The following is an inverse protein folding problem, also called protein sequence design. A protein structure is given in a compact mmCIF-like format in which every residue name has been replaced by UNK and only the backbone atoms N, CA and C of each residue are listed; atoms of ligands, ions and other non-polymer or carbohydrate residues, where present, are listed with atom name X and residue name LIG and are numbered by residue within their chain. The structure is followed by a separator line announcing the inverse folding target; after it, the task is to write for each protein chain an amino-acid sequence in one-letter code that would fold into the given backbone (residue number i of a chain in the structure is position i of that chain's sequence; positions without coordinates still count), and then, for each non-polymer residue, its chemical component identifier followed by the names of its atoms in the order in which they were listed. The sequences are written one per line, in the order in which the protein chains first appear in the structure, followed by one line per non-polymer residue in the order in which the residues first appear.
data_IF_486256037796
#
_entry.id   IF_486256037796
#
_cell.length_a   1.000
_cell.length_b   1.000
_cell.length_c   1.000
_cell.angle_alpha   90.00
_cell.angle_beta   90.00
_cell.angle_gamma   90.00
#
_symmetry.space_group_name_H-M   'P 1'
#
loop_
_entity.id
_entity.type
_entity.pdbx_description
1 polymer ?
#
# COMPACT_ATOMS: atom_id res chain seq x y z
N UNK A 1 19.01 3.76 -7.00
CA UNK A 1 18.79 3.84 -5.39
C UNK A 1 18.73 2.36 -5.98
N UNK A 2 19.16 1.50 -4.83
CA UNK A 2 18.88 -0.32 -4.83
C UNK A 2 18.15 -0.70 -3.49
N UNK A 3 17.20 -1.91 -3.72
CA UNK A 3 16.55 -2.40 -2.73
C UNK A 3 17.27 -2.77 -1.25
N UNK A 4 16.97 -2.45 -0.46
CA UNK A 4 17.31 -2.91 0.99
C UNK A 4 17.41 -4.52 1.36
N UNK A 5 16.97 -4.84 0.52
CA UNK A 5 16.46 -6.43 0.95
C UNK A 5 18.02 -6.97 -0.27
N UNK A 6 19.06 -7.62 0.41
CA UNK A 6 20.28 -7.92 -0.16
C UNK A 6 20.15 -8.92 -1.34
N UNK A 7 18.90 -9.91 -1.15
CA UNK A 7 18.49 -11.05 -2.56
C UNK A 7 17.57 -10.13 -3.48
N UNK A 8 17.33 -9.05 -3.70
CA UNK A 8 17.12 -8.38 -4.38
C UNK A 8 17.87 -7.29 -5.24
N UNK A 9 18.39 -7.78 -6.57
CA UNK A 9 19.40 -7.07 -7.34
C UNK A 9 18.43 -6.00 -8.13
N UNK A 10 17.24 -5.63 -7.83
CA UNK A 10 16.12 -4.67 -8.27
C UNK A 10 16.49 -3.17 -8.09
N UNK A 11 16.61 -2.24 -9.09
CA UNK A 11 15.81 -0.75 -9.10
C UNK A 11 14.97 -0.78 -7.85
N UNK A 12 15.16 1.10 -7.12
CA UNK A 12 13.57 0.97 -6.86
C UNK A 12 13.00 1.54 -7.74
N UNK A 13 11.90 1.82 -8.31
CA UNK A 13 10.73 2.18 -8.94
C UNK A 13 10.30 3.55 -8.13
N UNK A 14 9.17 4.49 -8.77
CA UNK A 14 8.84 5.83 -8.39
C UNK A 14 8.29 5.77 -7.05
N UNK A 15 7.97 4.31 -6.40
CA UNK A 15 7.43 4.03 -5.19
C UNK A 15 8.08 3.55 -4.38
N UNK A 16 8.79 3.66 -3.72
CA UNK A 16 9.54 3.51 -2.65
C UNK A 16 8.56 3.05 -1.08
N UNK A 17 8.09 1.24 -1.31
CA UNK A 17 8.22 0.61 0.23
C UNK A 17 8.86 0.91 1.40
N UNK A 18 8.43 1.37 1.94
CA UNK A 18 8.90 1.95 3.91
C UNK A 18 8.08 0.82 4.92
N UNK A 19 8.88 0.41 5.77
CA UNK A 19 8.70 -0.02 6.88
C UNK A 19 8.71 1.48 8.13
N UNK A 20 7.23 1.20 8.60
CA UNK A 20 7.25 2.56 9.60
C UNK A 20 8.27 3.28 10.28
N UNK A 21 8.69 2.49 10.80
CA UNK A 21 9.92 2.51 11.61
C UNK A 21 11.51 2.60 11.74
N UNK A 22 11.64 2.32 9.99
CA UNK A 22 13.28 2.13 9.66
C UNK A 22 13.12 3.11 8.03
N UNK A 23 14.62 3.67 8.22
CA UNK A 23 14.90 4.53 6.87
C UNK A 23 14.85 3.61 5.52
N UNK A 24 14.61 2.07 5.75
CA UNK A 24 15.13 1.31 4.63
C UNK A 24 14.29 1.25 3.47
N UNK A 25 14.25 1.04 2.45
CA UNK A 25 13.14 1.15 1.57
C UNK A 25 13.42 0.13 0.41
N UNK A 26 12.48 -0.24 -0.22
CA UNK A 26 12.06 -1.44 -1.04
C UNK A 26 11.76 -1.36 -2.23
N UNK A 27 11.65 -2.40 -3.00
CA UNK A 27 11.07 -1.99 -4.58
C UNK A 27 9.83 -2.54 -4.81
N UNK A 28 9.17 -3.25 -4.10
CA UNK A 28 7.71 -3.92 -3.97
C UNK A 28 7.64 -4.03 -2.70
N UNK A 29 6.15 -4.32 -2.16
CA UNK A 29 5.48 -4.87 -1.19
C UNK A 29 5.87 -6.43 -0.94
N UNK A 30 5.66 -7.27 -1.92
CA UNK A 30 6.36 -8.15 -1.35
C UNK A 30 7.89 -8.24 -0.95
N UNK A 31 9.21 -7.50 -1.65
CA UNK A 31 10.20 -7.56 -1.37
C UNK A 31 10.28 -6.76 0.37
N UNK A 32 9.46 -6.11 0.85
CA UNK A 32 9.47 -6.04 2.27
C UNK A 32 9.09 -7.27 2.90
N UNK A 33 7.99 -7.84 2.60
CA UNK A 33 7.52 -9.03 3.28
C UNK A 33 8.07 -10.24 3.64
N UNK A 34 8.67 -10.07 2.48
CA UNK A 34 10.06 -11.23 2.81
C UNK A 34 11.05 -10.73 3.47
N UNK A 35 11.70 -9.97 3.31
CA UNK A 35 12.56 -9.47 3.99
C UNK A 35 12.15 -9.43 5.84
N UNK A 36 11.06 -9.20 5.41
CA UNK A 36 10.43 -9.22 7.18
C UNK A 36 9.90 -10.31 7.88
N UNK A 37 9.47 -11.52 7.19
CA UNK A 37 9.75 -12.84 7.22
C UNK A 37 10.89 -13.12 7.66
N UNK A 38 11.98 -12.91 6.78
CA UNK A 38 13.31 -13.50 7.21
C UNK A 38 13.80 -13.32 8.54
N UNK A 39 13.58 -11.95 8.80
CA UNK A 39 14.05 -11.43 9.79
C UNK A 39 13.34 -12.16 11.38
N UNK A 40 11.94 -12.62 10.95
CA UNK A 40 11.45 -12.56 12.35
C UNK A 40 12.10 -14.30 12.69
N UNK A 41 12.08 -15.03 11.34
CA UNK A 41 12.20 -16.22 11.22
C UNK A 41 13.77 -16.78 12.22
N UNK A 42 14.67 -14.91 12.24
CA UNK A 42 16.02 -15.16 12.77
C UNK A 42 15.41 -14.83 14.23
N UNK A 43 14.94 -13.95 14.43
CA UNK A 43 14.77 -13.82 15.76
C UNK A 43 14.34 -15.15 16.42
N UNK A 44 13.32 -15.82 15.93
CA UNK A 44 12.84 -17.16 16.78
C UNK A 44 13.28 -18.51 16.68
N UNK A 45 14.93 -17.90 16.24
CA UNK A 45 15.96 -19.24 16.33
C UNK A 45 16.93 -18.90 17.39
N UNK A 46 16.98 -17.82 18.26
CA UNK A 46 17.12 -17.34 19.38
C UNK A 46 16.68 -17.58 20.65
N UNK A 47 16.83 -18.54 21.17
CA UNK A 47 16.03 -19.41 22.19
C UNK A 47 17.27 -18.42 23.31
N UNK A 48 17.02 -17.85 23.88
CA UNK A 48 17.39 -17.61 24.93
C UNK A 48 16.45 -17.84 26.45
N UNK A 49 16.66 -18.86 27.10
CA UNK A 49 15.81 -19.33 28.38
C UNK A 49 15.13 -18.77 29.13
N UNK A 50 16.46 -17.15 29.51
CA UNK A 50 16.52 -16.40 30.49
C UNK A 50 15.55 -15.33 29.74
N UNK A 51 15.09 -15.34 28.69
CA UNK A 51 14.59 -13.79 28.31
C UNK A 51 13.09 -13.99 28.63
N UNK A 52 12.74 -15.72 28.21
CA UNK A 52 11.41 -16.08 28.69
C UNK A 52 10.75 -16.11 29.66
N UNK A 53 11.60 -15.92 30.97
CA UNK A 53 10.49 -15.84 32.59
C UNK A 53 10.35 -14.25 32.55
N UNK A 54 11.07 -13.71 32.02
CA UNK A 54 10.85 -11.87 32.42
C UNK A 54 9.72 -11.41 31.20
N UNK A 55 9.54 -11.66 29.77
CA UNK A 55 8.64 -11.69 29.32
C UNK A 55 7.23 -12.43 29.33
N UNK A 56 6.76 -13.38 30.08
CA UNK A 56 5.98 -14.21 30.29
C UNK A 56 5.32 -13.23 31.67
N UNK A 57 6.45 -12.47 32.69
CA UNK A 57 5.79 -11.69 33.75
C UNK A 57 5.27 -10.72 32.79
N UNK A 58 5.68 -9.94 32.47
CA UNK A 58 5.56 -8.87 31.58
C UNK A 58 4.36 -8.76 30.81
N UNK A 59 4.42 -9.66 29.87
CA UNK A 59 3.07 -10.16 29.06
C UNK A 59 1.74 -10.28 29.81
N UNK A 60 1.97 -11.10 30.94
CA UNK A 60 0.68 -11.36 31.63
C UNK A 60 0.16 -9.85 32.64
N UNK A 61 1.09 -9.19 33.00
CA UNK A 61 0.53 -8.04 33.40
C UNK A 61 -0.19 -6.75 32.41
N UNK A 62 0.61 -6.95 31.17
CA UNK A 62 0.27 -6.32 29.94
C UNK A 62 -1.47 -6.37 29.98
N UNK A 63 -1.28 -8.13 29.35
CA UNK A 63 -2.79 -8.39 29.04
C UNK A 63 -4.12 -8.17 29.79
N UNK A 64 -3.66 -7.92 31.41
CA UNK A 64 -4.78 -7.85 32.18
C UNK A 64 -5.18 -6.03 32.13
N UNK A 65 -3.91 -5.07 31.84
CA UNK A 65 -4.25 -3.97 31.78
C UNK A 65 -5.18 -3.45 30.44
N UNK A 66 -4.52 -4.39 29.30
CA UNK A 66 -4.80 -4.24 27.97
C UNK A 66 -6.72 -4.84 27.86
N UNK A 67 -7.11 -5.53 28.95
CA UNK A 67 -8.36 -6.39 28.86
C UNK A 67 -9.68 -5.18 29.82
N UNK A 68 -8.48 -5.08 30.72
CA UNK A 68 -9.43 -3.62 31.31
C UNK A 68 -9.81 -2.61 30.83
N UNK A 69 -8.92 -2.07 29.61
CA UNK A 69 -9.03 -0.83 28.87
C UNK A 69 -9.52 -1.30 28.09
N UNK A 70 -9.62 -2.72 27.37
CA UNK A 70 -10.55 -2.54 26.25
C UNK A 70 -11.94 -2.58 26.23
N UNK A 71 -12.11 -3.24 27.61
CA UNK A 71 -14.22 -3.59 28.23
C UNK A 71 -14.19 -2.13 28.39
N UNK A 72 -13.67 -1.03 28.58
CA UNK A 72 -14.19 0.56 29.08
C UNK A 72 -14.55 1.17 27.92
N UNK A 73 -13.65 0.69 26.62
CA UNK A 73 -13.54 1.15 25.58
C UNK A 73 -15.27 0.74 24.71
N UNK A 74 -15.08 -0.92 24.89
CA UNK A 74 -16.04 -0.87 23.80
C UNK A 74 -17.86 -0.78 24.49
N UNK A 75 -17.72 -0.14 25.90
CA UNK A 75 -19.02 0.58 26.58
C UNK A 75 -19.07 1.84 25.95
N UNK A 76 -18.02 2.34 25.91
CA UNK A 76 -17.90 3.27 24.86
C UNK A 76 -18.85 3.45 24.02
N UNK A 77 -18.13 2.60 22.64
CA UNK A 77 -18.47 2.38 21.49
C UNK A 77 -20.00 1.83 21.14
N UNK A 78 -20.30 1.06 21.79
CA UNK A 78 -21.78 0.36 22.01
C UNK A 78 -23.01 1.77 22.24
N UNK A 79 -22.19 2.66 22.66
CA UNK A 79 -23.43 4.10 23.14
C UNK A 79 -23.37 5.40 21.78
N UNK A 80 -22.31 4.74 20.58
CA UNK A 80 -22.43 6.07 19.73
C UNK A 80 -23.07 5.11 18.88
N UNK A 81 -24.54 5.93 18.12
CA UNK A 81 -24.88 5.36 16.88
C UNK A 81 -23.72 5.68 15.76
N UNK A 82 -23.65 4.84 14.84
CA UNK A 82 -22.65 4.68 13.46
C UNK A 82 -23.32 6.03 12.90
N UNK A 83 -21.71 6.32 12.90
CA UNK A 83 -21.38 7.62 12.31
C UNK A 83 -21.97 7.32 10.87
N UNK A 84 -23.18 7.35 10.08
CA UNK A 84 -22.62 7.33 8.41
C UNK A 84 -21.94 8.50 7.96
N UNK A 85 -20.64 8.71 7.78
CA UNK A 85 -19.71 9.08 7.24
C UNK A 85 -20.58 9.22 5.92
N UNK A 86 -21.81 9.81 5.17
CA UNK A 86 -21.98 10.38 3.90
C UNK A 86 -21.23 11.64 4.15
N UNK A 87 -20.01 10.93 2.93
CA UNK A 87 -18.67 11.94 3.04
C UNK A 87 -19.68 13.01 1.53
N UNK A 88 -19.45 14.33 2.02
CA UNK A 88 -20.32 15.10 1.98
C UNK A 88 -19.75 15.19 -0.53
N UNK A 89 -20.45 15.25 -0.58
CA UNK A 89 -20.79 14.94 -2.47
C UNK A 89 -20.35 16.18 -2.87
N UNK A 90 -19.02 16.11 -2.90
CA UNK A 90 -18.22 17.77 -3.51
C UNK A 90 -18.42 17.96 -5.23
N UNK A 91 -18.78 18.98 -5.39
CA UNK A 91 -19.24 19.14 -6.32
C UNK A 91 -18.53 19.26 -7.41
N UNK A 92 -18.71 18.20 -8.36
CA UNK A 92 -18.04 18.02 -9.91
C UNK A 92 -17.38 16.37 -9.75
N UNK A 93 -17.92 15.73 -8.53
CA UNK A 93 -16.95 14.63 -8.50
C UNK A 93 -17.45 13.46 -9.65
N UNK A 94 -18.62 13.49 -10.06
CA UNK A 94 -18.95 12.71 -11.14
C UNK A 94 -18.46 13.15 -12.35
N UNK A 95 -17.76 14.26 -13.04
CA UNK A 95 -16.86 14.67 -13.75
C UNK A 95 -15.33 14.42 -13.66
N UNK A 96 -14.68 14.48 -12.43
CA UNK A 96 -13.66 13.90 -12.18
C UNK A 96 -13.37 12.94 -12.38
N UNK A 97 -14.43 12.20 -11.35
CA UNK A 97 -14.30 10.29 -11.49
C UNK A 97 -14.33 10.17 -13.07
N UNK A 98 -15.29 10.60 -14.10
CA UNK A 98 -15.26 9.94 -15.47
C UNK A 98 -14.16 10.58 -16.38
N UNK A 99 -13.51 11.74 -15.78
CA UNK A 99 -12.36 11.98 -16.44
C UNK A 99 -10.82 11.38 -15.98
N UNK A 100 -10.75 10.83 -14.73
CA UNK A 100 -9.73 9.98 -14.58
C UNK A 100 -9.52 8.44 -14.77
N UNK A 101 -11.03 7.82 -15.16
CA UNK A 101 -11.13 6.78 -15.63
C UNK A 101 -10.98 6.80 -17.58
N UNK A 102 -11.35 7.92 -17.98
CA UNK A 102 -10.92 8.39 -19.39
C UNK A 102 -9.30 8.53 -19.49
N UNK A 103 -8.36 9.19 -18.35
CA UNK A 103 -7.39 9.21 -18.47
C UNK A 103 -6.71 7.92 -18.67
N UNK A 104 -6.86 7.10 -17.18
CA UNK A 104 -6.28 5.61 -17.38
C UNK A 104 -6.63 4.89 -18.70
N UNK A 105 -7.65 4.68 -19.26
CA UNK A 105 -8.02 3.96 -20.23
C UNK A 105 -7.32 4.23 -21.61
N UNK A 106 -7.22 5.74 -21.72
CA UNK A 106 -6.36 6.27 -22.91
C UNK A 106 -4.92 5.86 -22.66
N UNK A 107 -4.40 5.67 -21.46
CA UNK A 107 -3.00 5.31 -21.28
C UNK A 107 -2.55 3.59 -21.64
N UNK A 108 -3.86 3.06 -20.66
CA UNK A 108 -3.38 1.61 -20.93
C UNK A 108 -4.03 1.36 -22.52
N UNK A 109 -4.57 2.03 -23.44
CA UNK A 109 -4.67 1.76 -24.77
C UNK A 109 -3.55 2.33 -25.20
N UNK A 110 -2.50 3.61 -25.56
CA UNK A 110 -1.12 3.78 -25.89
C UNK A 110 -0.04 3.08 -25.58
N UNK A 111 0.00 2.26 -24.28
CA UNK A 111 0.53 1.07 -24.09
C UNK A 111 0.44 0.05 -25.01
N UNK A 112 -0.60 -0.43 -25.05
CA UNK A 112 -0.91 -1.62 -25.73
C UNK A 112 -0.44 -1.74 -27.40
N UNK A 113 -0.46 0.22 -27.90
CA UNK A 113 -0.44 0.24 -29.03
C UNK A 113 1.27 0.45 -29.12
N UNK A 114 1.68 0.20 -28.69
CA UNK A 114 3.45 0.47 -28.46
C UNK A 114 4.25 -0.67 -28.03
N UNK A 115 3.25 -2.12 -28.45
CA UNK A 115 3.92 -3.08 -28.90
C UNK A 115 4.70 -3.75 -29.73
N UNK A 116 6.23 -3.73 -29.66
CA UNK A 116 7.23 -3.27 -30.42
C UNK A 116 8.22 -2.69 -31.10
N UNK A 117 7.48 -1.09 -30.01
CA UNK A 117 8.50 -0.18 -30.16
C UNK A 117 9.44 0.14 -29.53
N UNK A 118 10.73 0.89 -29.67
CA UNK A 118 11.54 1.52 -28.74
C UNK A 118 11.21 1.86 -27.05
N UNK A 119 11.93 0.96 -26.28
CA UNK A 119 12.20 0.90 -24.70
C UNK A 119 11.76 2.32 -24.35
N UNK A 120 12.29 2.70 -24.54
CA UNK A 120 11.86 4.32 -24.41
C UNK A 120 11.05 5.09 -24.33
N UNK A 121 9.91 4.78 -25.45
CA UNK A 121 9.01 5.47 -25.56
C UNK A 121 7.90 4.53 -24.77
N UNK A 122 8.12 3.05 -24.55
CA UNK A 122 6.95 2.36 -23.98
C UNK A 122 7.65 2.64 -22.20
N UNK A 123 8.35 3.25 -22.11
CA UNK A 123 9.08 3.82 -20.08
C UNK A 123 8.13 5.02 -20.61
N UNK A 124 8.29 5.89 -20.81
CA UNK A 124 7.44 7.48 -21.13
C UNK A 124 6.10 6.94 -21.05
N UNK A 125 5.57 6.12 -21.84
CA UNK A 125 4.25 5.82 -21.77
C UNK A 125 3.42 5.32 -20.11
N UNK A 126 4.93 4.34 -19.82
CA UNK A 126 4.15 3.59 -18.19
C UNK A 126 4.46 4.64 -17.61
N UNK A 127 5.61 5.91 -17.29
CA UNK A 127 5.72 6.65 -16.30
C UNK A 127 3.91 7.60 -16.54
N UNK A 128 3.36 7.90 -17.17
CA UNK A 128 2.35 8.17 -17.55
C UNK A 128 1.35 7.69 -17.38
N UNK A 129 1.47 6.39 -17.52
CA UNK A 129 0.06 5.64 -16.97
C UNK A 129 0.04 5.83 -15.42
N UNK A 130 1.14 5.17 -14.63
CA UNK A 130 1.60 5.58 -13.57
C UNK A 130 0.88 6.57 -12.85
N UNK A 131 0.86 7.86 -13.60
CA UNK A 131 0.50 9.12 -12.60
C UNK A 131 -0.65 9.48 -13.08
N UNK A 132 -1.71 8.86 -14.27
CA UNK A 132 -3.05 8.55 -14.66
C UNK A 132 -3.76 7.33 -13.02
N UNK A 133 -3.35 6.32 -12.61
CA UNK A 133 -3.58 5.86 -11.64
C UNK A 133 -3.57 6.27 -10.65
N UNK A 134 -2.28 7.15 -10.47
CA UNK A 134 -2.17 7.90 -9.23
C UNK A 134 -3.59 8.70 -8.78
N UNK A 135 -3.40 9.96 -10.00
CA UNK A 135 -4.56 10.45 -9.65
C UNK A 135 -6.18 9.77 -9.50
N UNK A 136 -6.46 8.81 -10.63
CA UNK A 136 -7.88 8.14 -10.57
C UNK A 136 -7.77 7.64 -8.86
N UNK A 137 -7.23 6.85 -8.62
CA UNK A 137 -6.99 6.56 -6.79
C UNK A 137 -7.27 7.87 -6.24
N UNK A 138 -6.70 8.88 -6.33
CA UNK A 138 -6.74 10.09 -5.76
C UNK A 138 -8.34 10.77 -5.69
N UNK A 139 -8.78 10.95 -6.79
CA UNK A 139 -10.21 11.39 -6.98
C UNK A 139 -11.49 10.24 -6.35
N UNK A 140 -11.30 8.68 -6.73
CA UNK A 140 -11.62 7.90 -5.79
C UNK A 140 -11.70 7.92 -4.17
N UNK A 141 -10.79 7.97 -3.89
CA UNK A 141 -10.50 8.12 -2.61
C UNK A 141 -11.38 9.90 -2.01
N UNK A 142 -11.50 10.82 -2.75
CA UNK A 142 -12.29 11.41 -2.24
C UNK A 142 -13.69 11.85 -2.85
N UNK A 143 -14.07 11.48 -3.22
CA UNK A 143 -15.64 11.32 -4.23
C UNK A 143 -16.51 9.93 -4.28
N UNK A 144 -16.05 9.06 -3.97
CA UNK A 144 -16.46 8.02 -3.46
C UNK A 144 -16.77 7.40 -2.13
N UNK A 145 -17.37 6.71 -1.63
CA UNK A 145 -17.68 6.56 0.04
C UNK A 145 -18.04 4.27 -0.11
N UNK A 146 -18.35 4.36 1.18
CA UNK A 146 -18.41 2.79 1.10
C UNK A 146 -17.90 1.73 0.94
N UNK A 147 -18.38 0.70 0.60
CA UNK A 147 -17.88 -1.07 0.30
C UNK A 147 -17.22 -0.26 -1.17
N UNK A 148 -17.81 0.49 -2.00
CA UNK A 148 -17.60 0.66 -3.55
C UNK A 148 -16.15 1.47 -3.71
N UNK A 149 -16.14 2.28 -2.87
CA UNK A 149 -14.41 3.24 -2.61
C UNK A 149 -13.42 2.14 -1.88
N UNK A 150 -13.92 1.76 -1.19
CA UNK A 150 -12.85 0.33 -0.71
C UNK A 150 -12.46 -0.48 -1.53
N UNK A 151 -13.08 -0.92 -2.48
CA UNK A 151 -12.91 -2.11 -3.54
C UNK A 151 -12.44 -1.30 -4.76
N UNK A 152 -12.57 -0.28 -5.22
CA UNK A 152 -12.32 0.88 -6.31
C UNK A 152 -10.36 0.90 -5.87
N UNK A 153 -10.33 1.51 -4.35
CA UNK A 153 -8.97 1.93 -3.94
C UNK A 153 -8.23 0.33 -4.33
N UNK A 154 -8.40 -0.42 -3.89
CA UNK A 154 -7.79 -1.82 -3.80
C UNK A 154 -7.48 -2.29 -5.07
N UNK A 155 -8.07 -2.20 -6.41
CA UNK A 155 -7.98 -1.87 -7.28
C UNK A 155 -7.25 -1.45 -7.81
N UNK A 156 -6.90 -0.10 -7.82
CA UNK A 156 -5.87 1.44 -8.15
C UNK A 156 -4.41 1.23 -7.52
N UNK A 157 -4.92 0.48 -6.10
CA UNK A 157 -3.16 -0.02 -5.57
C UNK A 157 -2.78 -1.47 -6.31
N UNK A 158 -3.34 -2.33 -6.51
CA UNK A 158 -2.63 -3.03 -7.53
C UNK A 158 -2.16 -2.43 -8.85
N UNK A 159 -3.14 -1.77 -9.52
CA UNK A 159 -2.54 -1.10 -10.50
C UNK A 159 -1.00 -0.32 -10.71
N UNK A 160 -0.94 0.65 -9.47
CA UNK A 160 -0.01 1.22 -8.56
C UNK A 160 1.37 0.49 -8.70
N UNK A 161 1.06 -0.60 -7.63
CA UNK A 161 2.10 -1.23 -7.88
C UNK A 161 2.71 -2.19 -9.15
N UNK A 162 1.96 -2.58 -10.10
CA UNK A 162 1.95 -3.29 -11.13
C UNK A 162 2.96 -2.67 -11.94
N UNK A 163 2.48 -0.60 -12.32
CA UNK A 163 3.18 0.06 -12.84
C UNK A 163 4.82 1.12 -12.32
N UNK A 164 4.43 0.48 -11.08
CA UNK A 164 5.96 0.67 -10.35
C UNK A 164 6.83 -0.33 -10.82
N UNK A 165 6.33 -1.93 -10.72
CA UNK A 165 7.43 -2.48 -10.48
C UNK A 165 7.92 -2.61 -12.50
N UNK A 166 7.11 -2.54 -13.77
CA UNK A 166 7.27 -1.96 -14.89
C UNK A 166 8.40 -0.89 -15.06
N UNK A 167 8.43 0.06 -14.29
CA UNK A 167 9.28 1.23 -14.24
C UNK A 167 10.28 0.50 -13.64
N UNK A 168 10.45 -0.21 -12.58
CA UNK A 168 11.85 -0.49 -11.74
C UNK A 168 12.31 -1.51 -13.35
N UNK A 169 11.92 -2.41 -13.31
CA UNK A 169 12.45 -3.47 -14.30
C UNK A 169 12.74 -3.03 -16.08
N UNK A 170 11.81 -2.00 -16.39
CA UNK A 170 12.31 -1.60 -17.59
C UNK A 170 13.41 -0.50 -17.94
N UNK A 171 12.95 0.84 -16.79
CA UNK A 171 12.82 2.26 -16.99
C UNK A 171 14.20 2.97 -16.58
N UNK A 172 15.32 2.01 -15.82
CA UNK A 172 16.66 1.96 -15.26
C UNK A 172 17.67 1.95 -16.15
#
# INVERSE_FOLDING_TARGET
MRCSNPDCNRGIGLVAYRRSWTSKRYCTQHCRDAFVADALNLQQNQKNPVLKRFVVAFVARFVVACVAFVGLITMAVLAAPPARQDAPHLPGCDRNLANASAGVATMQARIKSLSGVDSSEICKATRLYFLEVVKARAVTALCKSGTEREHDLGRFDVDVAHANEAIAARCL
#
